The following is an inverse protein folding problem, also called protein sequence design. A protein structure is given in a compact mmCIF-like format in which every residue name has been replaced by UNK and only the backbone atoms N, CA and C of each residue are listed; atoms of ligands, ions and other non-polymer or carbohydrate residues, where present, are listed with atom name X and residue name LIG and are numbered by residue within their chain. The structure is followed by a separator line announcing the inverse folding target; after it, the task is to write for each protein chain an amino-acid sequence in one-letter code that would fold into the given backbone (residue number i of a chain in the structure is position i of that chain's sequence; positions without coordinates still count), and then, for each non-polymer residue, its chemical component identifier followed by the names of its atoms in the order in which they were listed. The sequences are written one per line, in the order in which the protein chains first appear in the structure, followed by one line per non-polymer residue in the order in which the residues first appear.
data_IF_835472719324
#
_entry.id   IF_835472719324
#
_cell.length_a   1.000
_cell.length_b   1.000
_cell.length_c   1.000
_cell.angle_alpha   90.00
_cell.angle_beta   90.00
_cell.angle_gamma   90.00
#
_symmetry.space_group_name_H-M   'P 1'
#
loop_
_entity.id
_entity.type
_entity.pdbx_description
1 polymer ?
#
# COMPACT_ATOMS: atom_id res chain seq x y z
N UNK A 1 38.24 -24.76 30.82
CA UNK A 1 38.30 -23.25 31.60
C UNK A 1 37.21 -22.46 30.84
N UNK A 2 36.33 -22.07 31.63
CA UNK A 2 35.02 -20.95 31.23
C UNK A 2 35.75 -19.96 31.03
N UNK A 3 35.91 -19.43 29.77
CA UNK A 3 36.93 -17.50 29.72
C UNK A 3 36.07 -16.87 30.52
N UNK A 4 34.73 -16.84 30.84
CA UNK A 4 34.03 -15.69 31.82
C UNK A 4 33.30 -15.47 32.70
N UNK A 5 33.15 -16.72 33.28
CA UNK A 5 32.55 -16.90 34.47
C UNK A 5 31.07 -17.52 34.36
N UNK A 6 30.08 -17.88 33.11
CA UNK A 6 29.31 -18.39 32.90
C UNK A 6 28.98 -19.26 31.43
N UNK A 7 28.29 -20.49 31.20
CA UNK A 7 27.95 -21.22 30.21
C UNK A 7 27.13 -20.00 29.03
N UNK A 8 27.39 -19.61 27.95
CA UNK A 8 26.60 -18.96 26.91
C UNK A 8 26.54 -19.92 25.52
N UNK A 9 24.90 -20.42 25.24
CA UNK A 9 24.39 -20.93 24.14
C UNK A 9 23.22 -20.11 23.36
N UNK A 10 23.37 -20.54 22.55
CA UNK A 10 23.02 -19.64 20.92
C UNK A 10 22.17 -20.73 20.26
N UNK A 11 20.63 -20.99 20.36
CA UNK A 11 19.97 -22.20 19.32
C UNK A 11 19.64 -21.16 18.53
N UNK A 12 20.28 -21.66 17.09
CA UNK A 12 19.77 -20.60 15.89
C UNK A 12 18.46 -20.97 15.46
N UNK A 13 17.94 -22.39 15.75
CA UNK A 13 17.15 -22.88 15.57
C UNK A 13 15.53 -22.58 16.07
N UNK A 14 15.64 -22.24 17.25
CA UNK A 14 14.74 -21.83 17.75
C UNK A 14 13.58 -21.21 18.01
N UNK A 15 14.33 -19.45 16.93
CA UNK A 15 13.21 -18.68 16.63
C UNK A 15 11.92 -19.45 15.54
N UNK A 16 12.84 -19.84 14.44
CA UNK A 16 11.86 -20.44 13.52
C UNK A 16 10.97 -21.60 13.81
N UNK A 17 11.72 -22.38 14.75
CA UNK A 17 10.73 -23.75 15.20
C UNK A 17 9.39 -22.83 16.08
N UNK A 18 10.00 -21.88 16.88
CA UNK A 18 8.88 -21.08 17.70
C UNK A 18 7.68 -20.62 17.26
N UNK A 19 8.17 -19.91 16.13
CA UNK A 19 7.05 -18.62 15.12
C UNK A 19 6.20 -19.64 14.33
N UNK A 20 6.99 -20.95 13.54
CA UNK A 20 6.37 -22.02 12.80
C UNK A 20 5.16 -22.86 13.84
N UNK A 21 5.70 -22.93 15.33
CA UNK A 21 4.89 -23.70 16.17
C UNK A 21 3.33 -22.68 16.49
N UNK A 22 3.69 -21.33 17.17
CA UNK A 22 2.97 -20.19 16.91
C UNK A 22 1.74 -19.98 15.59
N UNK A 23 2.20 -20.50 14.59
CA UNK A 23 1.59 -20.36 13.67
C UNK A 23 0.58 -21.75 13.30
N UNK A 24 1.26 -23.11 13.54
CA UNK A 24 0.15 -23.86 14.19
C UNK A 24 -0.92 -23.62 14.61
N UNK A 25 -0.68 -23.24 16.29
CA UNK A 25 -1.44 -22.93 17.13
C UNK A 25 -2.87 -22.11 16.51
N UNK A 26 -2.05 -21.13 15.91
CA UNK A 26 -3.06 -19.77 15.24
C UNK A 26 -4.25 -20.76 14.28
N UNK A 27 -3.80 -21.40 13.45
CA UNK A 27 -4.02 -22.07 12.82
C UNK A 27 -5.20 -23.40 13.12
N UNK A 28 -5.39 -24.07 14.43
CA UNK A 28 -6.32 -24.66 15.00
C UNK A 28 -6.69 -23.44 15.95
N UNK A 29 -6.84 -22.40 15.78
CA UNK A 29 -7.66 -21.79 16.78
C UNK A 29 -7.27 -21.98 18.59
N UNK A 30 -6.08 -22.35 18.91
CA UNK A 30 -5.48 -22.83 20.20
C UNK A 30 -4.68 -20.84 20.82
N UNK A 31 -5.37 -20.93 21.77
CA UNK A 31 -4.58 -19.35 22.67
C UNK A 31 -5.30 -18.09 22.07
N UNK A 32 -5.74 -18.18 20.64
CA UNK A 32 -6.09 -17.04 20.06
C UNK A 32 -6.87 -16.29 20.82
N UNK A 33 -6.73 -14.90 21.37
CA UNK A 33 -6.93 -13.62 21.92
C UNK A 33 -7.89 -12.75 20.94
N UNK A 34 -7.54 -12.77 19.84
CA UNK A 34 -8.41 -11.79 18.84
C UNK A 34 -9.01 -12.39 17.90
N UNK A 35 -9.80 -11.78 17.30
CA UNK A 35 -11.16 -12.07 16.65
C UNK A 35 -10.83 -10.86 15.16
N UNK A 36 -10.43 -11.13 14.08
CA UNK A 36 -10.41 -9.71 13.26
C UNK A 36 -11.76 -10.35 12.50
N UNK A 37 -12.65 -9.37 12.23
CA UNK A 37 -13.87 -9.50 11.44
C UNK A 37 -13.44 -8.51 9.87
N UNK A 38 -13.27 -9.23 8.93
CA UNK A 38 -12.85 -8.67 7.82
C UNK A 38 -14.35 -8.91 6.56
N UNK A 39 -14.86 -7.80 6.28
CA UNK A 39 -16.19 -7.58 5.33
C UNK A 39 -16.83 -9.00 5.77
N UNK A 40 -16.98 -9.51 6.93
CA UNK A 40 -17.82 -10.69 7.26
C UNK A 40 -17.12 -11.87 7.62
N UNK A 41 -16.02 -12.21 6.71
CA UNK A 41 -15.41 -12.93 7.01
C UNK A 41 -14.30 -13.18 8.31
N UNK A 42 -14.06 -14.21 9.42
CA UNK A 42 -13.43 -14.30 10.26
C UNK A 42 -12.38 -14.96 10.97
N UNK A 43 -10.96 -14.27 11.22
CA UNK A 43 -9.80 -14.62 11.26
C UNK A 43 -9.69 -14.52 12.33
N UNK A 44 -8.81 -15.78 13.21
CA UNK A 44 -8.35 -15.77 14.52
C UNK A 44 -6.96 -15.57 14.88
N UNK A 45 -6.51 -14.97 15.72
CA UNK A 45 -4.84 -14.80 15.71
C UNK A 45 -4.66 -14.34 17.50
N UNK A 46 -3.33 -14.43 17.59
CA UNK A 46 -2.88 -14.18 18.87
C UNK A 46 -2.79 -12.27 19.16
N UNK A 47 -2.87 -11.75 19.97
CA UNK A 47 -3.25 -10.12 19.50
C UNK A 47 -1.31 -9.87 20.11
N UNK A 48 -0.81 -11.06 20.75
CA UNK A 48 1.23 -10.89 21.18
C UNK A 48 1.74 -10.48 19.55
N UNK A 49 1.77 -11.44 18.82
CA UNK A 49 1.77 -11.18 17.30
C UNK A 49 1.58 -10.45 16.51
N UNK A 50 0.57 -9.76 16.60
CA UNK A 50 -0.03 -8.78 15.82
C UNK A 50 0.36 -7.52 16.11
N UNK A 51 0.57 -7.89 17.44
CA UNK A 51 1.16 -6.22 18.23
C UNK A 51 2.45 -6.03 17.43
N UNK A 52 3.21 -6.75 17.43
CA UNK A 52 4.81 -6.80 17.15
C UNK A 52 4.93 -6.66 15.54
N UNK A 53 3.77 -6.70 15.43
CA UNK A 53 3.96 -6.32 13.17
C UNK A 53 3.64 -5.30 13.45
N UNK A 54 2.19 -4.60 13.34
CA UNK A 54 1.30 -3.57 13.97
C UNK A 54 1.25 -2.88 14.96
N UNK A 55 2.17 -1.60 14.58
CA UNK A 55 1.88 -0.59 15.48
C UNK A 55 0.04 -0.17 15.96
N UNK A 56 -0.44 -0.41 14.80
CA UNK A 56 -1.83 0.04 14.38
C UNK A 56 -2.72 -0.72 15.75
N UNK A 57 -2.42 -1.90 15.00
CA UNK A 57 -3.10 -2.84 15.94
C UNK A 57 -2.38 -3.07 17.91
N UNK A 58 -1.13 -2.58 18.40
CA UNK A 58 -0.50 -2.93 18.84
C UNK A 58 -1.49 -1.57 19.93
N UNK A 59 -2.08 -0.31 19.40
CA UNK A 59 -2.49 0.62 19.64
C UNK A 59 -3.92 0.28 20.27
N UNK A 60 -4.65 -0.41 18.97
CA UNK A 60 -5.72 -0.89 19.66
C UNK A 60 -6.32 -2.15 20.47
N UNK A 61 -5.19 -2.60 20.65
CA UNK A 61 -5.14 -3.93 21.61
C UNK A 61 -4.73 -3.20 23.40
N UNK A 62 -4.35 -2.12 23.59
CA UNK A 62 -4.10 -2.05 24.08
C UNK A 62 -5.02 -0.33 25.08
N UNK A 63 -5.84 -0.22 24.14
CA UNK A 63 -7.16 0.51 23.87
C UNK A 63 -8.23 -0.44 24.31
N UNK A 64 -8.03 -1.89 24.13
CA UNK A 64 -9.45 -2.49 24.29
C UNK A 64 -9.08 -2.87 25.61
N UNK A 65 -11.04 -2.51 25.65
CA UNK A 65 -11.53 -3.08 27.83
C UNK A 65 -12.60 -4.04 27.21
N UNK A 66 -12.62 -4.95 26.17
CA UNK A 66 -13.07 -6.04 25.87
C UNK A 66 -13.27 -7.26 27.12
N UNK A 67 -14.50 -7.30 27.94
CA UNK A 67 -14.32 -7.78 29.51
C UNK A 67 -14.75 -9.67 29.07
N UNK A 68 -15.14 -9.81 27.94
CA UNK A 68 -15.23 -11.19 27.52
C UNK A 68 -14.01 -12.04 27.36
N UNK A 69 -12.51 -11.56 27.00
CA UNK A 69 -11.42 -11.72 27.09
C UNK A 69 -11.16 -12.17 25.83
N UNK A 70 -12.15 -12.32 24.35
CA UNK A 70 -11.35 -12.19 23.56
C UNK A 70 -11.64 -10.98 22.88
N UNK A 71 -10.69 -10.25 22.12
CA UNK A 71 -10.89 -8.77 21.18
C UNK A 71 -11.13 -9.29 20.11
N UNK A 72 -12.77 -7.94 19.94
CA UNK A 72 -13.22 -8.57 18.43
C UNK A 72 -12.79 -7.29 18.07
N UNK A 73 -12.18 -7.14 16.42
CA UNK A 73 -11.99 -5.87 15.74
C UNK A 73 -12.44 -5.90 14.25
N UNK A 74 -13.29 -5.27 13.91
CA UNK A 74 -13.79 -5.08 12.69
C UNK A 74 -13.18 -4.05 11.62
N UNK A 75 -12.92 -4.58 10.33
CA UNK A 75 -12.65 -4.07 9.04
C UNK A 75 -13.61 -4.22 8.16
N UNK A 76 -14.19 -3.20 7.73
CA UNK A 76 -15.23 -2.68 6.32
C UNK A 76 -14.46 -2.48 5.42
N UNK A 77 -13.53 -1.69 5.31
CA UNK A 77 -12.65 -0.84 4.55
C UNK A 77 -11.17 -2.04 3.88
N UNK A 78 -11.43 -2.84 4.21
CA UNK A 78 -10.23 -4.24 3.89
C UNK A 78 -10.90 -5.35 2.88
N UNK A 79 -9.88 -5.70 1.84
CA UNK A 79 -10.16 -6.97 1.52
C UNK A 79 -9.48 -8.33 2.66
N UNK A 80 -10.25 -9.34 2.30
CA UNK A 80 -10.21 -10.28 3.63
C UNK A 80 -8.71 -11.34 3.02
N UNK A 81 -8.47 -11.21 2.29
CA UNK A 81 -7.57 -12.09 1.67
C UNK A 81 -6.49 -11.66 1.87
N UNK A 82 -6.08 -10.25 1.23
CA UNK A 82 -5.12 -9.69 1.73
C UNK A 82 -4.82 -9.15 3.43
N UNK A 83 -5.74 -9.27 4.02
CA UNK A 83 -5.66 -9.38 5.50
C UNK A 83 -5.08 -10.94 5.71
N UNK A 84 -5.77 -11.83 5.26
CA UNK A 84 -5.04 -12.97 5.69
C UNK A 84 -3.77 -13.31 5.26
N UNK A 85 -3.58 -12.83 3.91
CA UNK A 85 -1.45 -13.02 3.36
C UNK A 85 -0.91 -11.60 4.58
N UNK A 86 -1.15 -10.87 5.21
CA UNK A 86 -0.67 -10.00 6.51
C UNK A 86 -0.81 -11.29 7.54
N UNK A 87 -1.30 -11.73 8.13
CA UNK A 87 -1.65 -12.62 8.74
C UNK A 87 -0.34 -13.52 8.69
N UNK A 88 -0.88 -14.29 7.59
CA UNK A 88 0.34 -15.31 7.26
C UNK A 88 1.77 -14.58 7.35
N UNK A 89 2.16 -13.59 7.05
CA UNK A 89 3.44 -13.07 6.84
C UNK A 89 3.84 -12.56 8.24
N UNK A 90 3.07 -12.28 9.25
CA UNK A 90 3.14 -12.23 10.31
C UNK A 90 3.58 -13.32 11.23
N UNK A 91 3.44 -14.61 11.12
CA UNK A 91 3.39 -15.68 11.71
C UNK A 91 4.57 -16.61 10.64
N UNK A 92 5.02 -16.13 9.58
CA UNK A 92 5.99 -16.84 8.65
C UNK A 92 7.38 -15.95 8.38
N UNK A 93 7.14 -14.68 8.36
CA UNK A 93 8.04 -13.57 7.32
C UNK A 93 8.14 -13.74 6.48
N UNK A 94 6.93 -14.73 5.27
CA UNK A 94 6.81 -14.62 4.21
C UNK A 94 5.62 -13.75 3.68
N UNK A 95 5.86 -13.30 2.46
CA UNK A 95 4.95 -12.55 1.91
C UNK A 95 4.62 -13.26 0.55
N UNK A 96 3.70 -13.94 0.23
CA UNK A 96 3.22 -14.70 -0.65
C UNK A 96 1.85 -14.32 -1.40
N UNK A 97 1.77 -13.42 -1.99
CA UNK A 97 0.56 -12.90 -3.07
C UNK A 97 0.68 -12.83 -4.76
N UNK A 98 -0.47 -13.62 -5.14
CA UNK A 98 -0.36 -13.29 -6.08
C UNK A 98 -0.52 -11.36 -6.85
N UNK A 99 -0.03 -11.78 -8.00
CA UNK A 99 0.46 -10.51 -8.77
C UNK A 99 -0.41 -9.26 -8.64
N UNK A 100 -1.93 -10.02 -9.36
CA UNK A 100 -3.21 -8.92 -9.26
C UNK A 100 -3.36 -8.63 -7.94
N UNK A 101 -3.22 -8.97 -6.46
CA UNK A 101 -3.77 -8.91 -5.45
C UNK A 101 -2.23 -8.02 -4.47
N UNK A 102 -1.90 -7.46 -5.57
CA UNK A 102 -0.64 -6.69 -4.43
C UNK A 102 -0.84 -5.14 -3.83
N UNK A 103 -2.12 -4.64 -4.82
CA UNK A 103 -2.34 -3.59 -4.84
C UNK A 103 -3.50 -3.64 -3.35
N UNK A 104 -4.45 -4.40 -2.92
CA UNK A 104 -4.99 -5.17 -1.67
C UNK A 104 -4.17 -5.26 -0.56
N UNK A 105 -3.19 -5.82 -0.96
CA UNK A 105 -2.33 -5.71 0.42
C UNK A 105 -1.33 -4.63 0.57
N UNK A 106 -0.96 -4.10 -0.49
CA UNK A 106 -0.59 -2.76 -0.12
C UNK A 106 -1.37 -1.63 1.08
N UNK A 107 -2.79 -1.91 0.34
CA UNK A 107 -3.63 -1.22 0.88
C UNK A 107 -3.88 -1.75 2.56
N UNK A 108 -3.86 -2.77 2.72
CA UNK A 108 -4.35 -3.37 3.68
C UNK A 108 -2.95 -3.15 4.95
N UNK A 109 -1.94 -2.97 4.12
CA UNK A 109 -0.73 -3.22 4.97
C UNK A 109 -0.41 -1.89 5.27
N UNK A 110 -0.68 -0.74 4.28
CA UNK A 110 -1.23 0.93 5.03
C UNK A 110 -1.76 0.91 6.28
N UNK A 111 -2.99 0.58 5.84
CA UNK A 111 -3.91 0.48 6.92
C UNK A 111 -3.66 -0.40 8.65
N UNK A 112 -3.04 -1.11 8.61
CA UNK A 112 -2.67 -1.65 9.22
C UNK A 112 -1.35 -1.11 9.80
N UNK A 113 -0.70 -0.07 9.76
CA UNK A 113 0.68 0.55 9.80
C UNK A 113 2.12 -0.52 9.79
N UNK A 114 1.58 -2.03 8.98
CA UNK A 114 2.63 -2.64 8.51
C UNK A 114 3.93 -1.64 7.12
N UNK A 115 4.62 -1.17 7.58
CA UNK A 115 5.52 -0.49 6.72
C UNK A 115 6.17 -0.92 6.07
N UNK A 116 7.05 -1.96 6.70
CA UNK A 116 7.71 -3.33 5.76
C UNK A 116 7.59 -3.62 4.89
N UNK A 117 6.09 -4.28 4.50
CA UNK A 117 4.82 -4.82 4.10
C UNK A 117 4.53 -4.03 2.68
N UNK A 118 4.13 -2.75 3.48
CA UNK A 118 3.79 -1.45 2.80
C UNK A 118 5.04 -1.13 1.48
N UNK A 119 6.11 -0.98 1.99
CA UNK A 119 7.57 -0.81 1.52
C UNK A 119 7.57 -1.83 -0.06
N UNK A 120 7.69 -3.37 0.33
CA UNK A 120 7.91 -4.12 -0.62
C UNK A 120 6.95 -4.23 -1.64
N UNK A 121 5.93 -4.01 -1.05
CA UNK A 121 4.34 -4.04 -2.18
C UNK A 121 4.28 -2.96 -2.98
N UNK A 122 4.81 -1.48 -2.59
CA UNK A 122 4.69 -0.59 -3.63
C UNK A 122 6.53 -0.43 -4.43
N UNK A 123 7.71 -0.95 -3.76
CA UNK A 123 8.60 -1.07 -4.78
C UNK A 123 8.18 -2.29 -6.28
N UNK A 124 7.22 -3.53 -5.84
CA UNK A 124 7.23 -3.88 -6.16
C UNK A 124 5.68 -3.35 -7.52
N UNK A 125 5.23 -2.94 -7.07
CA UNK A 125 3.76 -1.85 -7.81
C UNK A 125 4.76 -1.35 -8.86
N UNK A 126 5.68 -0.50 -8.49
CA UNK A 126 6.81 0.26 -9.08
C UNK A 126 7.26 -0.80 -10.49
N UNK A 127 8.08 -1.80 -10.22
CA UNK A 127 9.06 -2.53 -11.15
C UNK A 127 7.66 -3.53 -11.82
N UNK A 128 6.41 -3.27 -11.86
CA UNK A 128 5.90 -3.76 -12.69
C UNK A 128 4.60 -2.52 -13.83
N UNK A 129 4.96 -1.35 -13.36
CA UNK A 129 4.45 -0.22 -14.16
C UNK A 129 5.35 -0.09 -15.61
N UNK A 130 4.49 0.26 -16.30
CA UNK A 130 4.91 0.65 -17.94
C UNK A 130 4.05 1.95 -17.95
N UNK A 131 4.54 2.60 -19.57
CA UNK A 131 3.76 3.51 -19.91
C UNK A 131 1.79 3.51 -20.18
N UNK A 132 1.56 2.21 -20.32
CA UNK A 132 -0.02 2.16 -20.35
C UNK A 132 -0.94 1.87 -18.79
N UNK A 133 0.72 1.50 -18.10
CA UNK A 133 -0.64 1.10 -16.45
C UNK A 133 -0.12 2.77 -15.71
N UNK A 134 0.99 3.10 -16.16
CA UNK A 134 1.21 4.44 -15.06
C UNK A 134 0.45 5.72 -14.68
N UNK A 135 -0.39 5.61 -15.18
CA UNK A 135 -1.50 6.72 -15.19
C UNK A 135 -2.56 5.69 -14.06
N UNK A 136 -3.43 4.93 -13.99
CA UNK A 136 -3.60 4.03 -13.38
C UNK A 136 -3.13 3.36 -11.94
N UNK A 137 -1.50 3.55 -11.97
CA UNK A 137 -1.13 3.40 -10.69
C UNK A 137 -0.86 4.88 -10.02
N UNK A 138 -0.87 6.07 -10.58
CA UNK A 138 -0.87 7.13 -10.03
C UNK A 138 -2.03 7.94 -9.26
N UNK A 139 -3.78 7.14 -9.97
CA UNK A 139 -4.35 7.41 -9.40
C UNK A 139 -4.23 6.24 -8.40
N UNK A 140 -4.22 5.25 -8.34
CA UNK A 140 -4.10 4.23 -6.58
C UNK A 140 -3.23 4.97 -6.01
N UNK A 141 -1.88 5.57 -6.16
CA UNK A 141 -1.10 6.14 -5.00
C UNK A 141 -1.54 7.64 -4.92
N UNK A 142 -2.47 8.07 -5.27
CA UNK A 142 -3.35 9.40 -4.57
C UNK A 142 -3.82 8.69 -3.84
N UNK A 143 -4.72 8.46 -4.35
CA UNK A 143 -6.01 7.61 -3.51
C UNK A 143 -5.89 6.89 -1.94
N UNK A 144 -4.16 6.50 -1.78
CA UNK A 144 -3.59 6.21 -1.07
C UNK A 144 -2.96 7.10 -0.43
N UNK A 145 -2.86 8.67 -0.47
CA UNK A 145 -2.03 9.07 -0.15
C UNK A 145 -0.92 9.01 0.48
N UNK A 146 0.11 7.83 -0.44
CA UNK A 146 1.55 7.56 0.09
C UNK A 146 2.65 8.66 -0.87
N UNK A 147 2.78 10.08 -0.37
CA UNK A 147 3.17 11.09 -1.37
C UNK A 147 5.09 9.85 -1.53
N UNK A 148 5.43 8.82 -0.99
CA UNK A 148 6.94 8.50 -1.59
C UNK A 148 6.69 7.91 -2.97
N UNK A 149 5.48 6.79 -2.66
CA UNK A 149 4.98 6.32 -3.79
C UNK A 149 4.25 7.17 -5.37
N UNK A 150 3.66 8.03 -4.63
CA UNK A 150 3.22 9.01 -5.56
C UNK A 150 4.14 10.11 -6.51
N UNK A 151 5.56 10.59 -5.61
CA UNK A 151 6.22 11.05 -6.30
C UNK A 151 7.21 9.78 -7.38
N UNK A 152 7.68 8.89 -6.99
CA UNK A 152 8.32 8.10 -7.48
C UNK A 152 7.51 7.48 -9.27
N UNK A 153 6.04 7.89 -9.16
CA UNK A 153 5.15 7.09 -10.07
C UNK A 153 4.95 8.76 -10.85
N UNK A 154 5.29 9.70 -10.34
CA UNK A 154 4.78 11.12 -11.32
C UNK A 154 6.75 11.56 -12.15
N UNK A 155 7.86 10.97 -11.50
CA UNK A 155 8.94 11.45 -11.95
C UNK A 155 8.96 10.40 -13.27
N UNK A 156 8.35 8.97 -13.14
CA UNK A 156 8.80 8.41 -14.33
C UNK A 156 7.68 8.78 -15.41
N UNK A 157 6.37 9.25 -15.23
CA UNK A 157 5.08 9.97 -15.53
C UNK A 157 6.35 11.05 -16.58
N UNK A 158 6.60 12.05 -15.73
CA UNK A 158 7.69 12.76 -16.12
C UNK A 158 8.65 12.54 -17.76
N UNK A 159 9.22 11.17 -17.12
CA UNK A 159 10.14 10.63 -18.00
C UNK A 159 10.17 10.33 -19.43
N UNK A 160 8.74 9.76 -19.48
CA UNK A 160 7.66 9.27 -20.63
C UNK A 160 6.68 10.06 -20.76
N UNK A 161 6.44 11.00 -20.53
CA UNK A 161 5.22 12.29 -21.03
C UNK A 161 4.83 11.97 -22.00
N UNK A 162 5.74 12.11 -23.50
CA UNK A 162 5.50 12.24 -24.92
C UNK A 162 4.82 10.60 -24.46
N UNK A 163 4.95 9.63 -24.46
CA UNK A 163 4.17 8.37 -24.96
C UNK A 163 3.23 8.23 -24.25
N UNK A 164 2.72 8.80 -23.05
CA UNK A 164 1.71 8.97 -21.37
C UNK A 164 0.67 9.39 -22.38
N UNK A 165 1.15 10.53 -23.13
CA UNK A 165 0.47 11.66 -23.64
C UNK A 165 -0.93 11.60 -25.01
N UNK A 166 0.06 10.49 -25.36
CA UNK A 166 -0.84 9.50 -26.75
C UNK A 166 -1.67 9.00 -25.93
N UNK A 167 -2.02 8.05 -24.85
CA UNK A 167 -2.86 7.51 -24.44
C UNK A 167 -4.48 8.35 -23.60
N UNK A 168 -5.47 7.46 -23.81
CA UNK A 168 -6.99 7.71 -23.46
C UNK A 168 -7.06 8.47 -22.28
N UNK A 169 -6.46 7.41 -21.73
CA UNK A 169 -6.06 8.19 -20.01
C UNK A 169 -5.34 9.22 -19.78
N UNK A 170 -4.74 9.96 -20.06
CA UNK A 170 -3.85 11.35 -20.13
C UNK A 170 -4.68 11.83 -19.45
N UNK A 171 -5.82 12.40 -20.33
CA UNK A 171 -6.39 13.38 -19.31
C UNK A 171 -7.18 13.23 -17.97
N UNK A 172 -6.91 11.96 -17.68
CA UNK A 172 -7.22 11.64 -16.05
C UNK A 172 -6.41 11.86 -14.87
N UNK A 173 -4.86 12.94 -15.63
CA UNK A 173 -4.01 12.86 -14.21
C UNK A 173 -4.75 14.51 -14.26
N UNK A 174 -4.70 14.89 -12.63
CA UNK A 174 -5.06 16.28 -12.05
C UNK A 174 -3.41 17.18 -12.74
N UNK A 175 -4.57 18.13 -12.74
CA UNK A 175 -3.78 19.56 -13.74
C UNK A 175 -2.69 19.82 -13.11
N UNK A 176 -2.66 20.38 -12.19
CA UNK A 176 -1.81 21.16 -11.56
C UNK A 176 -0.39 20.85 -11.80
N UNK A 177 -0.44 19.16 -11.47
CA UNK A 177 0.89 18.41 -11.88
C UNK A 177 1.61 19.00 -13.16
N UNK A 178 0.74 18.57 -14.36
CA UNK A 178 0.83 18.56 -15.79
C UNK A 178 1.44 20.33 -15.67
N UNK A 179 1.21 21.35 -15.30
CA UNK A 179 1.76 22.40 -15.90
C UNK A 179 3.09 22.63 -14.84
N UNK A 180 2.89 22.12 -13.59
CA UNK A 180 4.49 22.04 -13.18
C UNK A 180 5.62 21.12 -14.04
N UNK A 181 4.92 20.22 -13.88
CA UNK A 181 5.77 19.13 -15.11
C UNK A 181 6.20 19.45 -16.35
N UNK A 182 5.82 20.60 -17.08
CA UNK A 182 6.04 21.25 -18.03
C UNK A 182 6.59 22.15 -17.85
N UNK A 183 6.99 23.21 -17.27
CA UNK A 183 7.62 24.30 -16.56
C UNK A 183 9.03 24.12 -16.00
N UNK A 184 8.86 22.95 -15.71
CA UNK A 184 10.37 22.60 -15.91
C UNK A 184 11.47 21.44 -16.80
N UNK A 185 10.46 21.41 -18.32
CA UNK A 185 11.02 20.80 -18.95
C UNK A 185 11.13 21.62 -20.41
N UNK A 186 10.82 22.94 -20.58
CA UNK A 186 10.91 24.22 -21.35
C UNK A 186 11.84 24.06 -21.93
N UNK A 187 12.66 23.07 -21.87
CA UNK A 187 14.13 22.54 -23.11
C UNK A 187 13.66 22.09 -24.01
N UNK A 188 12.21 21.35 -24.25
CA UNK A 188 12.62 20.50 -25.01
C UNK A 188 12.03 20.70 -26.36
N UNK A 189 12.37 20.23 -27.84
CA UNK A 189 11.39 20.88 -28.70
C UNK A 189 10.16 20.09 -29.31
N UNK A 190 9.49 19.31 -28.70
CA UNK A 190 8.29 18.55 -28.46
C UNK A 190 7.46 19.06 -27.42
N UNK A 191 7.35 20.43 -27.03
CA UNK A 191 6.49 21.26 -26.24
C UNK A 191 4.99 21.41 -26.94
N UNK A 192 5.47 21.97 -28.42
CA UNK A 192 3.88 22.34 -28.90
C UNK A 192 2.94 21.41 -29.33
N UNK A 193 3.31 20.43 -29.40
CA UNK A 193 2.61 18.70 -29.69
C UNK A 193 1.95 18.64 -27.96
N UNK A 194 2.66 18.65 -27.11
CA UNK A 194 2.09 18.28 -25.60
C UNK A 194 1.36 19.83 -24.86
N UNK A 195 1.78 21.11 -25.73
CA UNK A 195 0.69 21.81 -25.21
C UNK A 195 -0.41 22.15 -26.20
N UNK A 196 -0.55 21.79 -27.17
CA UNK A 196 -1.63 21.24 -28.43
C UNK A 196 -2.32 20.27 -27.19
N UNK A 197 -2.10 19.29 -26.91
CA UNK A 197 -2.84 18.05 -26.30
C UNK A 197 -3.55 18.55 -25.21
N UNK A 198 -2.24 19.31 -24.05
CA UNK A 198 -3.36 20.05 -22.87
C UNK A 198 -4.24 21.18 -23.34
N UNK A 199 -3.77 21.79 -24.23
CA UNK A 199 -4.96 22.75 -24.55
C UNK A 199 -6.09 22.34 -25.15
N UNK A 200 -6.14 21.32 -25.67
CA UNK A 200 -7.85 20.45 -26.30
C UNK A 200 -7.96 19.84 -25.05
N UNK A 201 -7.60 19.39 -24.21
CA UNK A 201 -7.94 18.62 -23.24
C UNK A 201 -9.17 19.80 -22.67
N UNK A 202 -8.33 21.09 -21.82
CA UNK A 202 -8.80 21.88 -21.09
C UNK A 202 -9.93 22.55 -21.92
N UNK A 203 -9.95 22.39 -23.09
CA UNK A 203 -11.08 22.81 -23.92
C UNK A 203 -12.12 21.88 -24.01
N UNK A 204 -12.28 20.68 -23.98
CA UNK A 204 -12.82 19.49 -23.79
C UNK A 204 -13.71 19.33 -22.26
N UNK A 205 -12.62 19.35 -21.55
CA UNK A 205 -13.09 19.45 -20.07
C UNK A 205 -13.86 20.02 -19.46
N UNK A 206 -13.66 21.55 -19.72
CA UNK A 206 -14.85 22.78 -19.78
C UNK A 206 -15.83 23.11 -20.64
N UNK A 207 -15.54 22.66 -21.53
CA UNK A 207 -17.01 22.87 -22.40
C UNK A 207 -17.09 21.63 -22.82
N UNK A 208 -17.30 20.20 -22.86
CA UNK A 208 -18.04 19.00 -23.21
C UNK A 208 -18.53 18.59 -21.74
N UNK A 209 -17.57 18.88 -20.53
CA UNK A 209 -17.85 17.88 -19.28
C UNK A 209 -18.73 18.89 -18.37
N UNK A 210 -18.52 20.26 -19.20
CA UNK A 210 -18.76 21.26 -17.93
C UNK A 210 -18.31 21.49 -16.13
N UNK A 211 -17.00 20.72 -16.50
CA UNK A 211 -16.94 20.60 -14.90
C UNK A 211 -16.02 22.33 -14.41
N UNK A 212 -16.10 22.58 -13.25
CA UNK A 212 -15.59 23.55 -12.84
C UNK A 212 -13.87 23.42 -12.80
N UNK A 213 -13.12 24.91 -13.10
CA UNK A 213 -11.55 24.52 -13.85
C UNK A 213 -10.84 24.51 -11.86
N UNK A 214 -11.63 24.54 -10.43
CA UNK A 214 -11.54 24.29 -9.67
C UNK A 214 -11.55 22.47 -9.46
N UNK A 215 -12.22 22.22 -9.49
CA UNK A 215 -12.06 20.06 -9.74
C UNK A 215 -10.85 20.06 -10.83
N UNK A 216 -10.69 20.45 -11.80
CA UNK A 216 -9.53 20.10 -12.24
C UNK A 216 -8.16 20.30 -11.65
N UNK A 217 -8.37 20.75 -10.53
CA UNK A 217 -6.75 21.57 -9.69
C UNK A 217 -6.78 20.47 -8.74
N UNK A 218 -5.90 19.13 -8.18
CA UNK A 218 -6.25 18.55 -7.43
C UNK A 218 -6.18 19.35 -6.13
N UNK A 219 -7.44 19.10 -5.06
CA UNK A 219 -7.47 19.60 -4.05
C UNK A 219 -6.02 18.82 -2.99
N UNK A 220 -5.22 19.64 -3.13
CA UNK A 220 -4.00 19.52 -1.71
C UNK A 220 -4.89 19.29 -0.66
N UNK A 221 -4.30 18.28 0.33
CA UNK A 221 -4.98 18.31 1.87
C UNK A 221 -3.69 18.14 1.74
#
# INVERSE_FOLDING_TARGET
MIPNGYLMFEDESFLDSTVAKMNALRKSGQFCDVRLQVCGHELMAHRAVLACCSPYLFEIFNSDTDPHGVSHIKFEDLDPEAVEILLNYAYTAQLKADKERVREVYSAAKRLKMERVKQICGDYLLSKMDCQSAISFRSFASCMGDGRLLGKIDAYIQEHLLEISDQEDFLKLPRLKLEVMLEDNLSLPSNGKLYSKVMSWVQRSLWENGEHLERLMEEVY
#
